data_IF_119198795983
#
_entry.id   IF_119198795983
#
_cell.length_a   1.000
_cell.length_b   1.000
_cell.length_c   1.000
_cell.angle_alpha   90.00
_cell.angle_beta   90.00
_cell.angle_gamma   90.00
#
_symmetry.space_group_name_H-M   'P 1'
#
loop_
_entity.id
_entity.type
_entity.pdbx_description
1 polymer ?
#
# COMPACT_ATOMS: atom_id res chain seq x y z
N UNK A 1 21.35 16.14 4.35
CA UNK A 1 20.77 14.80 3.58
C UNK A 1 21.74 13.98 3.29
N UNK A 2 22.67 13.41 4.43
CA UNK A 2 23.34 12.22 3.61
C UNK A 2 23.06 10.96 3.57
N UNK A 3 23.61 10.45 2.46
CA UNK A 3 23.41 9.02 1.82
C UNK A 3 22.96 8.11 3.22
N UNK A 4 21.41 7.58 2.50
CA UNK A 4 21.44 6.00 3.17
C UNK A 4 21.78 5.39 2.22
N UNK A 5 22.74 5.39 1.22
CA UNK A 5 23.43 4.29 0.13
C UNK A 5 24.75 3.96 0.42
N UNK A 6 24.73 2.40 0.77
CA UNK A 6 26.09 1.95 1.00
C UNK A 6 27.03 2.12 -0.13
N UNK A 7 28.32 2.88 0.27
CA UNK A 7 29.38 3.40 -1.17
C UNK A 7 29.62 2.09 -1.86
N UNK A 8 28.83 1.14 -1.63
CA UNK A 8 29.33 -0.10 -2.74
C UNK A 8 28.86 -0.88 -3.49
N UNK A 9 27.18 0.02 -3.75
CA UNK A 9 26.14 -0.45 -4.53
C UNK A 9 25.82 0.48 -5.48
N UNK A 10 26.46 1.70 -6.05
CA UNK A 10 25.70 3.10 -6.82
C UNK A 10 25.12 1.95 -7.78
N UNK A 11 25.53 1.20 -8.68
CA UNK A 11 25.18 0.51 -10.01
C UNK A 11 23.98 0.15 -9.41
N UNK A 12 23.33 -1.15 -8.54
CA UNK A 12 22.26 -1.31 -8.05
C UNK A 12 21.47 -0.27 -7.58
N UNK A 13 21.89 0.93 -7.76
CA UNK A 13 20.63 1.86 -7.00
C UNK A 13 20.61 2.89 -8.43
N UNK A 14 21.41 2.95 -9.39
CA UNK A 14 21.30 3.34 -10.35
C UNK A 14 19.89 2.60 -11.00
N UNK A 15 20.26 1.23 -10.98
CA UNK A 15 19.29 0.70 -11.82
C UNK A 15 17.73 0.73 -11.03
N UNK A 16 17.52 0.62 -9.97
CA UNK A 16 16.42 0.85 -9.48
C UNK A 16 15.54 2.24 -9.31
N UNK A 17 16.84 2.73 -9.47
CA UNK A 17 16.27 4.31 -9.77
C UNK A 17 15.13 4.20 -11.14
N UNK A 18 16.13 4.17 -11.90
CA UNK A 18 15.74 3.70 -13.39
C UNK A 18 14.54 2.72 -13.79
N UNK A 19 14.58 2.02 -13.31
CA UNK A 19 13.44 1.15 -13.22
C UNK A 19 11.84 1.61 -12.21
N UNK A 20 12.40 1.91 -11.35
CA UNK A 20 11.12 3.01 -10.52
C UNK A 20 10.71 4.17 -11.21
N UNK A 21 11.41 5.06 -11.76
CA UNK A 21 11.16 6.37 -12.71
C UNK A 21 9.78 5.63 -14.18
N UNK A 22 10.55 4.11 -14.60
CA UNK A 22 9.60 3.60 -15.83
C UNK A 22 8.60 3.30 -14.85
N UNK A 23 8.42 2.86 -13.65
CA UNK A 23 7.10 2.13 -13.12
C UNK A 23 6.54 3.08 -12.45
N UNK A 24 6.65 4.25 -12.18
CA UNK A 24 6.35 5.43 -12.29
C UNK A 24 5.28 6.15 -13.35
N UNK A 25 6.19 6.32 -14.57
CA UNK A 25 5.26 5.98 -15.61
C UNK A 25 4.10 5.53 -16.30
N UNK A 26 3.87 4.26 -15.71
CA UNK A 26 3.19 3.30 -15.90
C UNK A 26 2.31 2.95 -14.94
N UNK A 27 1.96 3.46 -13.81
CA UNK A 27 1.52 3.66 -13.09
C UNK A 27 0.67 4.57 -13.18
N UNK A 28 1.21 5.80 -13.72
CA UNK A 28 0.29 7.23 -13.84
C UNK A 28 -0.29 7.43 -15.26
N UNK A 29 -1.04 6.07 -15.84
CA UNK A 29 -1.33 6.02 -17.05
C UNK A 29 -2.79 5.89 -16.60
N UNK A 30 -3.74 6.93 -17.51
CA UNK A 30 -4.82 7.06 -17.07
C UNK A 30 -5.66 5.73 -17.31
N UNK A 31 -5.51 4.71 -18.45
CA UNK A 31 -5.79 3.67 -18.86
C UNK A 31 -5.79 2.79 -17.58
N UNK A 32 -4.73 2.26 -16.78
CA UNK A 32 -4.56 1.67 -16.04
C UNK A 32 -5.89 1.62 -14.60
N UNK A 33 -5.72 3.08 -14.37
CA UNK A 33 -7.27 3.34 -13.32
C UNK A 33 -8.48 3.12 -13.59
N UNK A 34 -8.50 3.27 -14.83
CA UNK A 34 -9.87 2.85 -15.96
C UNK A 34 -9.95 1.16 -15.41
N UNK A 35 -8.97 0.23 -15.96
CA UNK A 35 -9.25 -1.08 -15.53
C UNK A 35 -9.10 -1.27 -14.24
N UNK A 36 -8.47 -0.47 -13.46
CA UNK A 36 -8.63 -0.97 -11.64
C UNK A 36 -10.29 -0.43 -11.63
N UNK A 37 -10.65 0.45 -12.00
CA UNK A 37 -12.45 0.57 -11.96
C UNK A 37 -13.08 -0.43 -12.58
N UNK A 38 -13.14 -0.56 -13.48
CA UNK A 38 -13.53 -1.94 -14.46
C UNK A 38 -13.46 -2.93 -13.53
N UNK A 39 -12.12 -3.44 -12.62
CA UNK A 39 -12.42 -4.90 -11.99
C UNK A 39 -12.78 -4.49 -10.58
N UNK A 40 -13.26 -3.64 -9.88
CA UNK A 40 -13.78 -3.29 -8.81
C UNK A 40 -15.13 -3.38 -8.91
N UNK A 41 -15.63 -2.71 -10.18
CA UNK A 41 -17.19 -2.62 -10.49
C UNK A 41 -17.37 -4.24 -11.25
N UNK A 42 -16.87 -5.12 -11.53
CA UNK A 42 -17.18 -6.42 -12.28
C UNK A 42 -17.10 -7.27 -10.98
N UNK A 43 -16.06 -6.80 -9.63
CA UNK A 43 -16.02 -7.83 -8.32
C UNK A 43 -17.37 -7.22 -7.49
N UNK A 44 -17.86 -6.49 -7.39
CA UNK A 44 -19.08 -5.49 -6.99
C UNK A 44 -20.44 -5.98 -7.14
N UNK A 45 -20.28 -6.14 -8.46
CA UNK A 45 -21.32 -5.79 -9.22
C UNK A 45 -22.49 -4.36 -9.82
N UNK A 46 -21.03 -3.13 -8.95
CA UNK A 46 -21.90 -1.99 -8.88
C UNK A 46 -20.81 -0.72 -9.58
N UNK A 47 -21.50 0.29 -9.63
CA UNK A 47 -19.99 1.63 -10.33
C UNK A 47 -19.14 1.58 -9.54
N UNK A 48 -18.07 1.88 -9.85
CA UNK A 48 -16.70 1.74 -8.49
C UNK A 48 -15.96 3.10 -9.50
N UNK A 49 -15.61 4.15 -8.65
CA UNK A 49 -14.60 5.32 -8.76
C UNK A 49 -13.40 5.55 -8.34
N UNK A 50 -12.50 5.56 -8.90
CA UNK A 50 -11.14 5.82 -8.26
C UNK A 50 -11.15 7.26 -7.57
N UNK A 51 -10.37 7.45 -6.12
CA UNK A 51 -10.49 8.46 -5.51
C UNK A 51 -8.71 8.69 -5.77
N UNK A 52 -8.37 9.76 -5.87
CA UNK A 52 -6.98 10.19 -6.18
C UNK A 52 -6.11 10.91 -4.79
N UNK A 53 -5.33 10.82 -4.10
CA UNK A 53 -4.36 9.92 -4.80
C UNK A 53 -4.08 8.48 -4.70
N UNK A 54 -3.41 8.19 -5.35
CA UNK A 54 -2.88 6.67 -5.46
C UNK A 54 -1.90 6.92 -4.26
N UNK A 55 -1.70 5.97 -3.66
CA UNK A 55 -0.99 5.80 -2.67
C UNK A 55 0.07 5.24 -2.69
N UNK A 56 1.69 5.19 -2.98
CA UNK A 56 2.95 4.58 -3.22
C UNK A 56 3.62 4.02 -1.99
N UNK A 57 3.81 3.04 -1.84
CA UNK A 57 4.73 2.02 -1.04
C UNK A 57 5.69 1.62 -1.42
N UNK A 58 6.84 1.06 -0.84
CA UNK A 58 7.83 0.60 -1.55
C UNK A 58 7.49 -0.74 -1.59
N UNK A 59 6.95 -1.60 -2.34
CA UNK A 59 6.22 -2.66 -2.45
C UNK A 59 4.97 -3.01 -3.16
N UNK A 60 4.20 -2.01 -2.68
CA UNK A 60 2.74 -2.39 -2.90
C UNK A 60 1.80 -0.66 -3.43
N UNK A 61 1.40 -0.63 -4.18
CA UNK A 61 0.38 0.88 -4.71
C UNK A 61 -0.65 0.58 -4.07
N UNK A 62 -1.61 1.37 -3.79
CA UNK A 62 -3.04 1.35 -3.41
C UNK A 62 -3.36 2.28 -3.97
N UNK A 63 -4.89 1.63 -4.40
CA UNK A 63 -5.72 2.53 -5.59
C UNK A 63 -7.16 2.73 -4.29
N UNK A 64 -7.69 3.59 -4.07
CA UNK A 64 -8.74 3.89 -2.84
C UNK A 64 -9.95 4.18 -4.13
N UNK A 65 -10.62 3.20 -3.76
CA UNK A 65 -12.42 3.24 -4.52
C UNK A 65 -13.21 2.92 -3.91
N UNK A 66 -14.10 4.50 -4.63
CA UNK A 66 -15.38 4.02 -4.09
C UNK A 66 -16.28 3.03 -4.98
N UNK A 67 -17.16 2.39 -4.23
CA UNK A 67 -18.05 1.98 -4.67
C UNK A 67 -19.66 2.10 -4.64
N UNK A 68 -20.53 2.09 -5.46
CA UNK A 68 -22.06 2.73 -5.20
C UNK A 68 -22.52 1.90 -4.38
N UNK A 69 -23.43 2.50 -3.66
CA UNK A 69 -24.09 1.70 -2.46
C UNK A 69 -23.08 1.05 -1.80
N UNK A 70 -21.84 0.79 -1.23
CA UNK A 70 -21.22 0.08 -0.50
C UNK A 70 -20.07 1.34 0.35
N UNK A 71 -20.26 0.97 1.64
CA UNK A 71 -19.57 1.72 2.70
C UNK A 71 -19.09 0.10 3.72
N UNK A 72 -17.41 1.09 4.05
CA UNK A 72 -16.36 1.56 3.74
C UNK A 72 -16.01 1.90 2.21
N UNK A 73 -15.41 2.81 1.84
CA UNK A 73 -14.60 2.85 0.41
C UNK A 73 -13.31 1.22 0.61
N UNK A 74 -13.08 0.91 -0.63
CA UNK A 74 -12.49 -0.02 -0.80
C UNK A 74 -10.86 0.24 -0.88
N UNK A 75 -9.67 -0.24 -0.87
CA UNK A 75 -8.23 -0.27 -1.43
C UNK A 75 -8.13 -2.15 -2.44
N UNK A 76 -7.97 -1.13 -3.43
CA UNK A 76 -6.50 -1.93 -4.49
C UNK A 76 -5.66 -1.89 -4.07
N UNK A 77 -4.57 -3.26 -3.57
CA UNK A 77 -3.72 -3.05 -3.18
C UNK A 77 -2.88 -3.97 -4.86
N UNK A 78 -1.62 -3.70 -5.09
CA UNK A 78 -1.25 -3.81 -6.25
C UNK A 78 0.60 -4.34 -5.94
N UNK A 79 1.23 -5.69 -6.18
CA UNK A 79 2.32 -5.29 -6.47
C UNK A 79 3.09 -4.10 -7.10
N UNK A 80 4.28 -3.65 -6.63
CA UNK A 80 4.94 -2.95 -7.18
C UNK A 80 5.78 -3.33 -8.40
N UNK A 81 5.84 -2.92 -9.70
CA UNK A 81 5.88 -3.47 -10.63
C UNK A 81 7.23 -3.86 -10.67
N UNK A 82 8.66 -2.88 -10.09
CA UNK A 82 9.63 -2.91 -10.36
C UNK A 82 10.27 -3.42 -8.60
N UNK A 83 8.90 -3.64 -7.58
CA UNK A 83 9.72 -3.95 -6.71
C UNK A 83 9.48 -4.95 -6.22
N UNK A 84 8.61 -5.52 -6.62
CA UNK A 84 8.00 -6.72 -6.12
C UNK A 84 8.54 -7.94 -7.12
N UNK A 85 9.63 -8.72 -6.21
CA UNK A 85 9.46 -10.34 -6.78
C UNK A 85 8.77 -11.11 -6.83
N UNK A 86 8.27 -12.20 -7.65
CA UNK A 86 6.84 -13.20 -7.80
C UNK A 86 6.02 -12.44 -7.28
N UNK A 87 5.34 -11.75 -8.01
CA UNK A 87 4.21 -10.84 -7.68
C UNK A 87 3.25 -11.52 -7.28
N UNK A 88 2.82 -12.28 -8.25
CA UNK A 88 1.77 -13.63 -8.04
C UNK A 88 1.81 -13.82 -7.16
N UNK A 89 2.72 -14.71 -6.53
CA UNK A 89 3.06 -15.39 -4.61
C UNK A 89 3.13 -14.75 -4.14
N UNK A 90 3.75 -13.60 -4.27
CA UNK A 90 3.69 -12.46 -2.97
C UNK A 90 1.89 -12.15 -2.57
N UNK A 91 1.15 -11.61 -4.18
CA UNK A 91 -0.35 -11.42 -3.58
C UNK A 91 -0.92 -12.52 -3.04
N UNK A 92 -0.62 -13.71 -3.81
CA UNK A 92 -1.77 -15.01 -2.94
C UNK A 92 -0.96 -15.25 -1.59
N UNK A 93 -0.05 -14.88 -1.28
CA UNK A 93 0.61 -15.75 0.32
C UNK A 93 0.16 -14.31 1.14
N UNK A 94 -0.19 -13.00 0.63
CA UNK A 94 0.03 -11.70 1.77
C UNK A 94 -1.87 -11.63 1.78
N UNK A 95 -2.37 -12.39 0.89
CA UNK A 95 -4.08 -12.03 1.34
C UNK A 95 -4.42 -13.58 1.81
N UNK A 96 -3.67 -14.85 1.74
CA UNK A 96 -4.10 -16.03 2.49
C UNK A 96 -3.36 -15.48 3.97
N UNK A 97 -2.18 -15.26 4.13
CA UNK A 97 -2.18 -14.70 5.51
C UNK A 97 -2.75 -13.63 6.31
N UNK A 98 -3.29 -12.45 5.64
CA UNK A 98 -4.27 -11.92 6.44
C UNK A 98 -5.25 -12.05 6.45
N UNK A 99 -6.17 -13.40 5.70
CA UNK A 99 -6.94 -14.35 6.02
C UNK A 99 -7.35 -14.91 7.35
N UNK A 100 -5.85 -15.52 7.36
CA UNK A 100 -5.66 -16.48 8.53
C UNK A 100 -5.51 -15.83 9.83
N UNK A 101 -4.66 -14.19 9.98
CA UNK A 101 -4.90 -13.59 10.65
C UNK A 101 -5.90 -13.24 11.49
N UNK A 102 -6.92 -12.29 10.56
CA UNK A 102 -8.15 -12.20 10.65
C UNK A 102 -8.94 -13.35 11.00
N UNK A 103 -8.99 -14.42 11.05
CA UNK A 103 -9.64 -15.43 11.48
C UNK A 103 -9.16 -16.17 13.12
N UNK A 104 -7.95 -16.07 13.20
CA UNK A 104 -6.89 -16.87 14.54
C UNK A 104 -6.43 -16.24 15.43
N UNK A 105 -6.44 -14.79 15.49
CA UNK A 105 -6.09 -13.85 16.19
C UNK A 105 -6.75 -12.97 16.38
N UNK A 106 -6.48 -11.73 17.24
CA UNK A 106 -7.17 -10.72 17.87
C UNK A 106 -6.77 -9.67 17.30
N UNK A 107 -5.60 -9.53 16.71
CA UNK A 107 -4.91 -8.20 15.81
C UNK A 107 -5.83 -8.09 15.11
N UNK A 108 -6.31 -6.27 14.65
CA UNK A 108 -7.25 -6.09 13.64
C UNK A 108 -6.28 -5.79 12.51
N UNK A 109 -7.29 -6.44 11.48
CA UNK A 109 -6.38 -6.60 9.98
C UNK A 109 -7.60 -6.69 9.38
N UNK A 110 -7.53 -5.26 8.53
CA UNK A 110 -8.25 -4.84 7.38
C UNK A 110 -8.98 -6.05 6.13
N UNK A 111 -10.10 -6.21 6.55
CA UNK A 111 -10.74 -7.54 5.98
C UNK A 111 -10.20 -7.76 4.27
N UNK A 112 -10.17 -8.73 4.01
CA UNK A 112 -9.47 -8.94 2.02
C UNK A 112 -10.95 -9.51 1.66
N UNK A 113 -11.63 -8.91 0.71
CA UNK A 113 -12.88 -8.79 0.57
C UNK A 113 -12.78 -9.78 -1.03
N UNK A 114 -11.49 -9.85 -1.48
CA UNK A 114 -11.52 -10.11 -3.14
C UNK A 114 -9.78 -10.10 -3.11
N UNK A 115 -9.07 -11.39 -4.20
CA UNK A 115 -7.68 -11.46 -4.37
C UNK A 115 -7.64 -12.37 -5.80
N UNK A 116 -6.56 -11.98 -6.66
CA UNK A 116 -6.47 -12.45 -7.57
C UNK A 116 -4.78 -12.24 -8.39
N UNK A 117 -4.56 -13.51 -9.05
CA UNK A 117 -3.54 -13.38 -9.61
C UNK A 117 -3.20 -13.32 -11.18
N UNK A 118 -4.70 -13.51 -11.66
CA UNK A 118 -4.98 -13.36 -12.95
C UNK A 118 -6.11 -12.60 -12.98
N UNK A 119 -5.44 -11.42 -13.77
CA UNK A 119 -6.42 -9.96 -14.12
C UNK A 119 -6.00 -9.23 -15.18
N UNK A 120 -6.51 -8.24 -15.56
CA UNK A 120 -6.21 -7.26 -16.86
C UNK A 120 -5.35 -6.49 -16.03
N UNK A 121 -5.20 -6.40 -14.81
CA UNK A 121 -4.28 -5.20 -13.71
C UNK A 121 -3.02 -6.16 -13.02
N UNK A 122 -3.47 -7.42 -13.44
CA UNK A 122 -2.09 -8.24 -12.91
C UNK A 122 -3.11 -8.75 -11.86
N UNK A 123 -2.00 -9.05 -10.61
CA UNK A 123 -1.99 -8.99 -9.12
C UNK A 123 -2.67 -8.41 -8.23
N UNK A 124 -3.71 -8.48 -7.24
CA UNK A 124 -4.51 -7.56 -6.83
C UNK A 124 -4.92 -7.81 -5.63
N UNK A 125 -5.23 -7.37 -4.52
CA UNK A 125 -6.12 -7.72 -3.18
C UNK A 125 -6.73 -6.46 -3.06
N UNK A 126 -8.21 -7.11 -2.97
CA UNK A 126 -8.93 -5.44 -2.45
C UNK A 126 -9.79 -6.09 -1.36
N UNK A 127 -9.21 -5.23 -0.61
CA UNK A 127 -9.04 -4.68 1.32
C UNK A 127 -10.25 -3.71 1.75
N UNK A 128 -10.77 -3.42 2.69
CA UNK A 128 -11.60 -2.65 3.45
C UNK A 128 -10.85 -1.35 3.46
N UNK A 129 -11.24 -0.20 3.08
CA UNK A 129 -10.54 1.11 3.60
C UNK A 129 -10.65 0.84 5.14
N UNK A 130 -9.61 1.34 5.88
CA UNK A 130 -9.48 1.65 7.09
C UNK A 130 -9.31 3.42 7.41
N UNK A 131 -10.29 3.71 7.61
CA UNK A 131 -9.73 5.17 8.15
C UNK A 131 -8.57 5.46 9.52
N UNK A 132 -8.16 6.37 8.76
CA UNK A 132 -7.03 6.63 9.69
C UNK A 132 -6.45 8.08 9.79
N UNK A 133 -5.93 8.48 11.10
CA UNK A 133 -5.52 10.32 11.09
C UNK A 133 -4.21 10.17 11.17
N UNK A 134 -3.33 9.35 11.05
CA UNK A 134 -1.78 9.03 10.42
C UNK A 134 -1.30 7.46 10.49
N UNK A 135 -0.39 7.74 9.76
CA UNK A 135 0.29 6.80 9.94
C UNK A 135 1.22 6.07 11.31
N UNK A 136 2.01 5.07 11.64
CA UNK A 136 2.63 4.70 12.91
C UNK A 136 3.48 5.24 12.89
N UNK A 137 4.34 5.32 12.29
CA UNK A 137 6.10 6.17 11.58
C UNK A 137 5.70 7.53 11.56
N UNK A 138 4.81 8.29 11.45
CA UNK A 138 4.40 9.71 11.99
C UNK A 138 3.84 9.82 13.00
N UNK A 139 3.39 9.52 14.05
CA UNK A 139 3.12 9.44 15.21
C UNK A 139 4.42 9.07 16.12
N UNK A 140 5.56 7.88 15.50
CA UNK A 140 6.36 7.93 15.93
C UNK A 140 7.71 8.90 15.97
N UNK A 141 7.41 10.09 15.15
CA UNK A 141 8.17 11.29 14.53
C UNK A 141 7.90 12.29 16.04
N UNK A 142 9.04 13.15 16.16
CA UNK A 142 9.86 14.22 16.51
C UNK A 142 8.78 15.13 16.29
N UNK A 143 7.44 15.78 17.29
CA UNK A 143 6.64 16.80 17.03
C UNK A 143 7.19 18.04 16.41
N UNK A 144 6.21 18.53 15.07
CA UNK A 144 7.10 19.35 14.44
C UNK A 144 7.87 19.56 13.28
N UNK A 145 8.57 18.13 13.35
CA UNK A 145 9.45 18.23 12.42
C UNK A 145 8.55 18.02 10.66
N UNK A 146 9.37 18.33 9.64
CA UNK A 146 8.63 18.45 7.87
C UNK A 146 8.53 17.12 8.35
N UNK A 147 6.84 16.92 7.76
CA UNK A 147 6.36 15.29 6.72
C UNK A 147 7.67 14.61 5.79
N UNK A 148 8.14 15.81 5.05
CA UNK A 148 9.53 15.81 3.93
C UNK A 148 10.49 14.77 4.45
N UNK A 149 11.07 14.82 5.45
CA UNK A 149 12.12 14.39 6.29
C UNK A 149 11.89 12.74 6.41
N UNK A 150 12.88 12.10 6.33
CA UNK A 150 12.82 11.04 6.54
C UNK A 150 12.42 10.32 8.38
N UNK A 151 11.58 9.95 8.68
CA UNK A 151 11.14 9.64 9.64
C UNK A 151 11.85 9.04 10.91
N UNK A 152 12.48 9.69 11.78
CA UNK A 152 13.35 9.28 12.76
C UNK A 152 12.67 9.16 14.61
N UNK A 153 12.42 7.94 14.83
CA UNK A 153 12.21 7.87 16.12
C UNK A 153 12.39 9.03 17.17
N UNK A 154 11.44 9.92 17.59
CA UNK A 154 11.37 10.52 18.58
C UNK A 154 11.85 10.18 19.92
N UNK A 155 13.55 10.57 20.18
CA UNK A 155 14.22 9.95 21.19
C UNK A 155 12.95 10.69 22.66
N UNK A 156 12.59 11.72 22.89
CA UNK A 156 12.01 11.62 24.20
C UNK A 156 10.35 11.23 24.22
N UNK A 157 10.09 10.44 23.23
CA UNK A 157 8.46 9.55 22.95
C UNK A 157 8.17 8.91 24.54
N UNK A 158 7.25 9.38 24.74
CA UNK A 158 6.85 8.65 26.49
C UNK A 158 6.51 7.31 25.73
N UNK A 159 6.75 6.45 27.15
CA UNK A 159 6.20 4.79 27.05
C UNK A 159 4.87 5.11 26.96
N UNK A 160 4.47 5.68 27.63
CA UNK A 160 2.44 5.47 27.67
C UNK A 160 2.08 5.87 26.62
N UNK A 161 2.88 7.03 25.55
CA UNK A 161 2.21 7.47 23.86
C UNK A 161 2.84 5.84 22.97
N UNK A 162 4.18 4.94 23.50
CA UNK A 162 4.16 3.92 22.81
C UNK A 162 3.40 2.85 22.83
N UNK A 163 3.01 2.60 24.17
CA UNK A 163 1.84 1.63 24.73
C UNK A 163 0.65 2.03 24.21
N UNK A 164 0.48 3.19 23.84
CA UNK A 164 -0.95 3.51 23.38
C UNK A 164 -1.08 2.85 22.04
N UNK A 165 0.39 3.40 20.97
CA UNK A 165 0.29 3.20 19.59
C UNK A 165 0.56 1.45 19.27
N UNK A 166 0.80 0.76 19.71
CA UNK A 166 1.45 -0.78 19.38
C UNK A 166 0.16 -1.79 20.51
N UNK A 167 -1.16 -1.07 21.29
CA UNK A 167 -1.46 -1.99 21.44
C UNK A 167 -3.48 -1.57 21.31
#
# INVERSE_FOLDING_TARGET
>A
MDNARQDFDELAWDRNDEEWEEAQKALSKKSLYRRIELLVAEKFGKPATWITPMIIGGFNNLYRIRVKDFSPDVLVRRPSVSQAQFPEEKTLREAATAKYIQRNTKIPTPQVLFYGDVSDVGPFIIIEHVENKSTLSHALTTPGVDRSITHALDPNISQTTLEDLYL
#
